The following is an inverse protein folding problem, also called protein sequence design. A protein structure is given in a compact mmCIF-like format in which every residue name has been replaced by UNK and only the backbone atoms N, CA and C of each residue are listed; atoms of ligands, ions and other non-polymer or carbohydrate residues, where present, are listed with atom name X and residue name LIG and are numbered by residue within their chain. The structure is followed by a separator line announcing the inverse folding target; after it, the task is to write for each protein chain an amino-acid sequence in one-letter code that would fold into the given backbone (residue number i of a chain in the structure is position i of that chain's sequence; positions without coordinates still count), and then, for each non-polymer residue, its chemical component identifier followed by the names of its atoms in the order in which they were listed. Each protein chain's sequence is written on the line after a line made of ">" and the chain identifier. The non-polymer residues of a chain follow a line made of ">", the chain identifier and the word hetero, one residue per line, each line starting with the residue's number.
data_IF_860347965795
#
_entry.id   IF_860347965795
#
_cell.length_a   1.000
_cell.length_b   1.000
_cell.length_c   1.000
_cell.angle_alpha   90.00
_cell.angle_beta   90.00
_cell.angle_gamma   90.00
#
_symmetry.space_group_name_H-M   'P 1'
#
loop_
_entity.id
_entity.type
_entity.pdbx_description
1 polymer ?
#
# COMPACT_ATOMS: atom_id res chain seq x y z
N UNK A 1 11.63 -13.70 0.80
CA UNK A 1 11.58 -12.97 -0.49
C UNK A 1 10.38 -12.93 -1.28
N UNK A 2 10.64 -11.49 -1.90
CA UNK A 2 9.39 -10.95 -2.51
C UNK A 2 8.61 -11.68 -3.02
N UNK A 3 8.88 -12.32 -4.26
CA UNK A 3 8.15 -13.06 -5.02
C UNK A 3 7.80 -14.75 -4.40
N UNK A 4 8.46 -14.72 -3.47
CA UNK A 4 8.16 -16.23 -2.56
C UNK A 4 6.99 -15.49 -1.08
N UNK A 5 6.57 -14.81 -1.29
CA UNK A 5 5.78 -14.44 0.09
C UNK A 5 4.57 -15.05 -0.39
N UNK A 6 4.07 -15.04 0.88
CA UNK A 6 2.48 -16.32 0.95
C UNK A 6 1.54 -15.34 -0.08
N UNK A 7 1.82 -14.01 0.53
CA UNK A 7 0.51 -12.82 0.00
C UNK A 7 0.83 -12.32 -1.27
N UNK A 8 1.99 -12.49 -1.86
CA UNK A 8 2.26 -12.33 -3.16
C UNK A 8 1.49 -13.10 -4.17
N UNK A 9 0.33 -12.60 -4.60
CA UNK A 9 -0.53 -13.16 -5.66
C UNK A 9 -0.38 -12.53 -6.91
N UNK A 10 0.66 -12.78 -7.49
CA UNK A 10 0.84 -11.99 -9.11
C UNK A 10 0.51 -10.41 -9.06
N UNK A 11 0.78 -9.77 -8.12
CA UNK A 11 0.82 -8.08 -8.06
C UNK A 11 1.45 -7.77 -8.89
N UNK A 12 0.48 -7.20 -10.11
CA UNK A 12 1.33 -6.40 -10.97
C UNK A 12 2.05 -5.36 -10.80
N UNK A 13 2.52 -4.21 -9.37
CA UNK A 13 3.35 -3.40 -9.23
C UNK A 13 3.16 -3.53 -7.59
N UNK A 14 4.39 -3.24 -6.97
CA UNK A 14 4.98 -3.19 -6.11
C UNK A 14 6.26 -2.00 -5.74
N UNK A 15 5.51 -0.96 -5.47
CA UNK A 15 7.00 0.21 -4.88
C UNK A 15 7.07 0.55 -3.52
N UNK A 16 8.20 0.72 -3.78
CA UNK A 16 9.09 1.59 -2.07
C UNK A 16 9.45 2.83 -2.06
N UNK A 17 8.75 3.55 -0.87
CA UNK A 17 8.96 5.45 -1.29
C UNK A 17 10.02 5.21 0.14
N UNK A 18 11.01 5.31 -0.10
CA UNK A 18 12.10 6.05 1.42
C UNK A 18 12.69 7.87 1.07
N UNK A 19 12.10 8.33 2.00
CA UNK A 19 12.17 10.10 1.74
C UNK A 19 12.67 10.60 2.82
N UNK A 20 14.04 10.36 3.47
CA UNK A 20 14.98 11.26 4.69
C UNK A 20 14.40 12.31 5.66
N UNK A 21 14.02 13.21 4.39
CA UNK A 21 13.96 14.62 4.31
C UNK A 21 12.53 14.14 5.66
N UNK A 22 11.49 14.12 5.07
CA UNK A 22 10.12 13.90 5.89
C UNK A 22 10.16 12.75 6.50
N UNK A 23 10.62 11.48 6.50
CA UNK A 23 10.99 10.46 7.16
C UNK A 23 10.00 9.44 6.91
N UNK A 24 9.26 9.41 5.78
CA UNK A 24 8.70 9.00 5.00
C UNK A 24 9.19 7.25 4.71
N UNK A 25 8.31 6.37 4.89
CA UNK A 25 8.53 5.11 4.49
C UNK A 25 7.43 4.69 4.21
N UNK A 26 7.27 4.34 3.15
CA UNK A 26 6.01 3.51 2.48
C UNK A 26 5.90 2.65 1.39
N UNK A 27 5.14 1.66 1.29
CA UNK A 27 4.79 0.40 0.49
C UNK A 27 3.61 0.80 -0.14
N UNK A 28 3.39 0.61 -1.65
CA UNK A 28 2.26 1.03 -2.33
C UNK A 28 2.52 -0.48 -3.25
N UNK A 29 1.36 -1.32 -3.10
CA UNK A 29 0.60 -2.72 -4.00
C UNK A 29 -0.24 -2.21 -4.19
N UNK A 30 -0.22 -2.94 -6.00
CA UNK A 30 -1.43 -2.49 -7.09
C UNK A 30 -1.42 -4.12 -6.99
N UNK A 31 -2.29 -4.81 -7.13
CA UNK A 31 -3.18 -6.03 -7.11
C UNK A 31 -3.60 -6.11 -8.65
N UNK A 32 -4.65 -5.87 -9.11
CA UNK A 32 -4.90 -6.13 -10.37
C UNK A 32 -5.88 -4.85 -10.52
N UNK A 33 -5.69 -4.55 -12.26
CA UNK A 33 -6.04 -2.93 -12.78
C UNK A 33 -7.09 -3.44 -14.11
N UNK A 34 -7.59 -4.71 -14.16
CA UNK A 34 -8.31 -5.60 -15.69
C UNK A 34 -9.56 -4.56 -15.29
N UNK A 35 -10.30 -4.14 -14.20
CA UNK A 35 -11.65 -3.53 -14.17
C UNK A 35 -11.68 -2.42 -14.20
N UNK A 36 -10.15 -1.36 -14.48
CA UNK A 36 -9.87 0.01 -14.11
C UNK A 36 -8.92 0.29 -12.98
N UNK A 37 -9.05 1.36 -12.39
CA UNK A 37 -7.52 2.00 -11.85
C UNK A 37 -7.86 1.85 -10.25
N UNK A 38 -6.84 1.29 -9.30
CA UNK A 38 -6.75 0.82 -8.44
C UNK A 38 -6.79 1.49 -7.63
N UNK A 39 -8.37 1.48 -6.68
CA UNK A 39 -8.79 1.94 -5.31
C UNK A 39 -7.65 1.38 -4.54
N UNK A 40 -7.48 1.99 -3.45
CA UNK A 40 -7.32 2.02 -2.12
C UNK A 40 -7.25 2.81 -1.15
N UNK A 41 -7.29 2.49 0.01
CA UNK A 41 -6.96 3.63 1.18
C UNK A 41 -5.50 3.48 1.50
N UNK A 42 -5.06 4.60 2.33
CA UNK A 42 -3.64 4.82 2.92
C UNK A 42 -3.73 4.66 3.84
N UNK A 43 -2.98 3.50 4.72
CA UNK A 43 -2.86 3.29 6.12
C UNK A 43 -1.45 4.16 6.41
N UNK A 44 -1.24 4.19 7.84
CA UNK A 44 -0.35 4.58 8.44
C UNK A 44 -0.45 3.97 9.74
N UNK A 45 0.95 2.71 10.14
CA UNK A 45 1.09 2.32 11.15
C UNK A 45 2.48 2.00 11.64
N UNK A 46 2.23 1.61 12.75
CA UNK A 46 3.79 0.93 13.72
C UNK A 46 3.95 -0.44 13.02
N UNK A 47 4.11 -1.04 12.18
CA UNK A 47 4.89 -2.01 11.99
C UNK A 47 5.81 -2.36 12.58
N UNK A 48 6.20 -3.73 13.23
CA UNK A 48 6.88 -4.05 14.11
C UNK A 48 8.47 -4.78 13.23
N UNK A 49 7.76 -4.94 11.88
CA UNK A 49 9.28 -4.86 10.70
C UNK A 49 8.72 -4.66 9.43
N UNK A 50 9.75 -4.13 8.51
CA UNK A 50 9.29 -4.30 7.21
C UNK A 50 8.61 -5.56 6.88
N UNK A 51 8.95 -6.79 6.78
CA UNK A 51 8.10 -8.21 6.39
C UNK A 51 6.34 -8.27 7.06
N UNK A 52 6.10 -7.65 7.90
CA UNK A 52 4.81 -7.13 8.22
C UNK A 52 4.23 -5.60 7.76
N UNK A 53 4.91 -5.05 7.30
CA UNK A 53 4.59 -3.83 6.31
C UNK A 53 4.20 -4.69 5.06
N UNK A 54 5.12 -5.38 4.40
CA UNK A 54 4.64 -6.11 2.66
C UNK A 54 3.50 -6.97 2.55
N UNK A 55 3.43 -7.73 4.53
CA UNK A 55 2.65 -8.69 4.32
C UNK A 55 1.18 -8.06 4.19
N UNK A 56 1.11 -7.21 5.03
CA UNK A 56 -0.07 -6.36 5.15
C UNK A 56 -0.84 -5.42 3.78
N UNK A 57 0.39 -5.20 3.55
CA UNK A 57 -0.11 -4.19 2.08
C UNK A 57 0.04 -5.15 0.82
N UNK A 58 0.24 -6.38 0.84
CA UNK A 58 -0.42 -7.45 -0.51
C UNK A 58 -1.47 -7.61 -0.20
N UNK A 59 -1.65 -8.29 1.00
CA UNK A 59 -3.02 -8.74 1.55
C UNK A 59 -4.00 -8.17 1.33
N UNK A 60 -3.79 -6.43 1.62
CA UNK A 60 -5.06 -5.60 1.66
C UNK A 60 -5.79 -5.25 0.06
N UNK A 61 -4.40 -5.28 -0.79
CA UNK A 61 -4.16 -4.51 -1.89
C UNK A 61 -5.24 -5.86 -2.65
N UNK A 62 -4.81 -7.13 -2.32
CA UNK A 62 -6.12 -7.80 -2.71
C UNK A 62 -6.96 -8.14 -2.79
N UNK A 63 -7.23 -7.87 -0.86
CA UNK A 63 -8.83 -7.86 -0.91
C UNK A 63 -9.62 -6.46 -1.31
N UNK A 64 -8.91 -5.45 -1.97
CA UNK A 64 -9.36 -4.39 -2.56
C UNK A 64 -9.96 -4.89 -3.32
N UNK A 65 -8.92 -5.59 -4.72
CA UNK A 65 -9.17 -6.46 -6.28
C UNK A 65 -10.65 -7.29 -5.73
N UNK A 66 -10.87 -8.29 -5.05
CA UNK A 66 -11.75 -8.52 -4.38
C UNK A 66 -13.30 -7.68 -4.12
N UNK A 67 -13.12 -7.01 -3.27
CA UNK A 67 -14.41 -6.16 -2.51
C UNK A 67 -14.53 -5.11 -4.04
N UNK A 68 -13.83 -4.41 -4.65
CA UNK A 68 -14.21 -4.05 -6.08
C UNK A 68 -14.91 -4.77 -6.75
N UNK A 69 -14.79 -5.84 -7.13
CA UNK A 69 -15.06 -6.72 -7.93
C UNK A 69 -16.33 -7.52 -7.65
N UNK A 70 -16.74 -8.04 -6.18
CA UNK A 70 -17.82 -7.97 -5.55
C UNK A 70 -18.89 -6.65 -5.38
N UNK A 71 -18.71 -5.60 -5.32
CA UNK A 71 -19.56 -4.41 -5.51
C UNK A 71 -19.55 -3.72 -6.91
N UNK A 72 -19.31 -5.03 -7.87
CA UNK A 72 -19.21 -4.69 -9.33
C UNK A 72 -19.33 -2.42 -9.74
N UNK A 73 -17.75 -2.36 -9.31
CA UNK A 73 -17.57 -1.31 -9.43
C UNK A 73 -16.30 -1.70 -10.67
N UNK A 74 -15.74 -0.71 -11.30
CA UNK A 74 -15.12 0.18 -12.30
C UNK A 74 -13.53 -0.17 -12.40
N UNK A 75 -13.49 -0.70 -10.99
CA UNK A 75 -12.06 -0.42 -10.28
C UNK A 75 -11.27 -1.23 -9.68
N UNK A 76 -10.20 -1.54 -9.83
CA UNK A 76 -9.10 -2.64 -9.52
C UNK A 76 -8.48 -2.29 -8.11
N UNK A 77 -7.80 -2.98 -7.09
CA UNK A 77 -7.74 -3.03 -6.18
C UNK A 77 -6.06 -2.45 -5.67
N UNK A 78 -6.32 -1.21 -4.90
CA UNK A 78 -4.39 -1.08 -4.65
C UNK A 78 -4.48 -1.00 -2.92
N UNK A 79 -3.57 -0.81 -2.35
CA UNK A 79 -3.48 -0.54 -0.93
C UNK A 79 -2.03 0.59 -0.80
N UNK A 80 -1.85 1.25 -0.38
CA UNK A 80 -0.55 1.88 0.31
C UNK A 80 -0.65 1.78 1.85
N UNK A 81 0.59 1.31 2.03
CA UNK A 81 0.76 1.57 3.66
C UNK A 81 2.44 2.60 3.61
N UNK A 82 2.18 3.23 5.13
CA UNK A 82 3.13 4.11 5.53
C UNK A 82 3.58 3.27 7.19
N UNK A 83 4.54 3.21 7.07
CA UNK A 83 5.53 2.57 8.04
C UNK A 83 5.57 3.65 9.30
N UNK A 84 4.65 3.90 10.15
CA UNK A 84 5.14 4.89 11.33
C UNK A 84 3.94 5.18 11.82
N UNK A 85 3.74 5.42 13.50
CA UNK A 85 2.93 5.99 14.55
C UNK A 85 2.47 7.19 14.39
N UNK A 86 0.74 7.21 13.45
CA UNK A 86 0.25 8.08 13.78
C UNK A 86 -0.13 9.17 14.37
N UNK A 87 0.08 8.51 15.91
CA UNK A 87 -0.13 9.68 16.90
C UNK A 87 1.50 10.75 17.15
N UNK A 88 2.63 10.24 16.41
CA UNK A 88 3.92 10.61 17.05
C UNK A 88 4.61 11.62 15.64
N UNK A 89 4.18 10.15 15.02
CA UNK A 89 4.87 10.72 13.55
C UNK A 89 4.65 11.30 12.41
N UNK A 90 2.86 11.67 12.24
CA UNK A 90 2.16 12.32 11.07
C UNK A 90 2.52 13.68 11.10
N UNK A 91 3.06 14.29 10.04
CA UNK A 91 3.59 15.75 9.70
C UNK A 91 2.63 16.08 8.46
N UNK A 92 2.58 17.18 7.94
CA UNK A 92 2.03 17.57 6.54
C UNK A 92 3.22 17.19 5.69
N UNK A 93 4.93 17.83 5.91
CA UNK A 93 5.66 17.53 4.95
C UNK A 93 5.99 15.65 4.41
N UNK A 94 5.47 14.89 5.40
CA UNK A 94 5.16 13.67 5.42
C UNK A 94 3.75 13.07 4.41
N UNK A 95 2.60 13.77 4.51
CA UNK A 95 1.72 13.80 3.80
C UNK A 95 1.83 14.05 2.88
N UNK A 96 2.25 15.14 2.65
CA UNK A 96 2.81 15.49 1.32
C UNK A 96 3.72 14.60 0.32
N UNK A 97 4.67 14.51 1.06
CA UNK A 97 5.89 13.42 0.28
C UNK A 97 5.10 12.43 -0.59
N UNK A 98 4.50 11.62 0.54
CA UNK A 98 3.09 10.34 0.33
C UNK A 98 2.53 10.77 -0.93
N UNK A 99 1.61 11.86 -1.11
CA UNK A 99 0.88 12.26 -2.20
C UNK A 99 1.74 12.40 -3.47
N UNK A 100 2.71 12.75 -3.42
CA UNK A 100 3.81 12.73 -4.43
C UNK A 100 3.91 11.48 -5.32
N UNK A 101 3.89 10.47 -4.77
CA UNK A 101 4.15 9.15 -5.12
C UNK A 101 2.42 8.82 -5.51
N UNK A 102 1.70 9.19 -5.55
CA UNK A 102 0.27 8.42 -5.39
C UNK A 102 -0.20 8.98 -6.62
#
# INVERSE_FOLDING_TARGET
>A
MLFSHPEFDHHEHLSFFCDAETGLKAIVAIHNTSRGPALGGCRMFPYASDEEALRDVLRLSRGMTYKSALANLDLGGGKSVIIGDPRKHKTQALLEAMGKHL
#
